data_IF_546096176935
#
_entry.id   IF_546096176935
#
_cell.length_a   1.000
_cell.length_b   1.000
_cell.length_c   1.000
_cell.angle_alpha   90.00
_cell.angle_beta   90.00
_cell.angle_gamma   90.00
#
_symmetry.space_group_name_H-M   'P 1'
#
loop_
_entity.id
_entity.type
_entity.pdbx_description
1 polymer ?
#
# COMPACT_ATOMS: atom_id res chain seq x y z
N UNK A 1 -9.04 6.21 21.29
CA UNK A 1 -8.48 5.23 21.77
C UNK A 1 -6.99 5.26 21.35
N UNK A 2 -5.94 4.89 22.41
CA UNK A 2 -4.23 4.97 22.07
C UNK A 2 -3.80 4.73 20.59
N UNK A 3 -3.35 5.62 20.47
CA UNK A 3 -2.20 5.13 18.97
C UNK A 3 -1.52 4.20 19.15
N UNK A 4 -1.44 3.04 18.35
CA UNK A 4 -0.86 1.66 18.06
C UNK A 4 -0.03 1.52 17.00
N UNK A 5 1.17 1.07 16.98
CA UNK A 5 2.32 1.07 15.99
C UNK A 5 1.65 0.44 14.98
N UNK A 6 0.97 -0.96 15.23
CA UNK A 6 0.10 -1.98 14.21
C UNK A 6 -0.81 -1.45 13.62
N UNK A 7 -1.63 -0.18 13.83
CA UNK A 7 -3.17 0.18 13.91
C UNK A 7 -3.14 1.73 12.94
N UNK A 8 -3.51 1.84 11.76
CA UNK A 8 -3.57 2.94 10.97
C UNK A 8 -4.16 3.13 10.18
N UNK A 9 -5.12 4.83 10.02
CA UNK A 9 -5.76 5.29 9.23
C UNK A 9 -5.46 5.99 7.90
N UNK A 10 -5.68 5.52 6.67
CA UNK A 10 -5.65 5.96 5.53
C UNK A 10 -6.74 6.06 4.73
N UNK A 11 -6.40 7.60 4.54
CA UNK A 11 -7.56 8.28 3.38
C UNK A 11 -6.69 7.98 2.17
N UNK A 12 -7.52 7.69 1.37
CA UNK A 12 -6.42 7.43 -0.09
C UNK A 12 -7.73 7.88 -1.25
N UNK A 13 -7.49 8.80 -1.99
CA UNK A 13 -7.97 9.26 -3.47
C UNK A 13 -7.14 8.19 -4.23
N UNK A 14 -8.12 8.20 -5.77
CA UNK A 14 -7.53 7.51 -6.88
C UNK A 14 -8.17 8.63 -8.03
N UNK A 15 -8.15 8.39 -9.49
CA UNK A 15 -9.11 9.05 -10.36
C UNK A 15 -10.17 9.26 -10.33
N UNK A 16 -11.16 8.21 -9.25
CA UNK A 16 -12.37 7.14 -9.53
C UNK A 16 -12.95 8.06 -8.28
N UNK A 17 -12.22 8.01 -7.33
CA UNK A 17 -12.85 7.43 -5.71
C UNK A 17 -12.23 8.13 -4.71
N UNK A 18 -12.56 8.06 -3.15
CA UNK A 18 -11.95 8.23 -2.46
C UNK A 18 -12.54 7.52 -1.13
N UNK A 19 -11.59 6.77 -0.46
CA UNK A 19 -11.50 5.82 0.60
C UNK A 19 -10.81 6.30 1.68
N UNK A 20 -11.64 5.78 2.98
CA UNK A 20 -11.12 5.80 4.53
C UNK A 20 -10.98 4.36 4.64
N UNK A 21 -9.76 3.65 5.19
CA UNK A 21 -9.22 2.64 5.44
C UNK A 21 -8.80 3.06 6.79
N UNK A 22 -9.40 1.98 7.99
CA UNK A 22 -8.59 1.17 9.27
C UNK A 22 -7.61 -0.01 8.40
N UNK A 23 -6.35 0.40 9.10
CA UNK A 23 -5.67 -0.94 8.76
C UNK A 23 -4.80 -1.44 10.08
N UNK A 24 -4.70 -2.85 10.57
CA UNK A 24 -4.29 -3.85 11.12
C UNK A 24 -3.31 -4.32 11.16
N UNK A 25 -2.38 -4.25 11.59
CA UNK A 25 -1.46 -5.86 11.74
C UNK A 25 -1.88 -6.49 13.04
N UNK A 26 -2.47 -8.11 12.52
CA UNK A 26 -2.02 -9.07 14.08
C UNK A 26 -1.27 -9.88 13.77
N UNK A 27 -0.40 -10.12 12.94
CA UNK A 27 0.58 -11.24 12.48
C UNK A 27 1.65 -11.29 11.46
N UNK A 28 2.81 -11.49 11.20
CA UNK A 28 3.46 -11.48 9.79
C UNK A 28 2.91 -12.30 9.01
N UNK A 29 1.41 -12.83 8.90
CA UNK A 29 1.08 -14.17 7.90
C UNK A 29 0.73 -13.48 6.99
N UNK A 30 0.21 -14.13 5.64
CA UNK A 30 -0.33 -13.62 4.35
C UNK A 30 -1.79 -13.11 4.83
N UNK A 31 -2.40 -13.68 5.42
CA UNK A 31 -3.62 -13.58 6.33
C UNK A 31 -3.27 -11.98 7.67
N UNK A 32 -2.27 -11.99 7.96
CA UNK A 32 -2.22 -11.05 9.19
C UNK A 32 -2.04 -9.76 9.01
N UNK A 33 -3.15 -9.14 8.03
CA UNK A 33 -3.62 -7.69 8.15
C UNK A 33 -5.23 -7.78 8.27
N UNK A 34 -5.96 -6.96 9.02
CA UNK A 34 -7.53 -6.95 9.04
C UNK A 34 -7.56 -5.00 7.97
N UNK A 35 -8.31 -5.41 7.38
CA UNK A 35 -9.21 -4.04 6.60
C UNK A 35 -10.11 -3.60 7.11
N UNK A 36 -10.83 -2.21 6.98
CA UNK A 36 -12.20 -1.77 7.14
C UNK A 36 -11.95 -0.74 5.90
N UNK A 37 -12.79 -1.08 5.32
CA UNK A 37 -12.64 0.55 4.11
C UNK A 37 -13.96 0.59 3.48
N UNK A 38 -14.27 1.83 3.80
CA UNK A 38 -15.65 2.52 2.97
C UNK A 38 -15.04 4.13 2.03
N UNK A 39 -16.20 3.93 1.02
CA UNK A 39 -15.99 5.12 0.42
C UNK A 39 -16.27 6.14 0.72
N UNK A 40 -15.67 7.59 1.07
CA UNK A 40 -16.50 8.95 0.97
C UNK A 40 -16.69 9.61 -0.29
N UNK A 41 -17.55 10.65 0.14
CA UNK A 41 -17.74 11.54 -1.04
C UNK A 41 -16.69 12.61 -1.16
N UNK A 42 -15.79 12.83 0.04
CA UNK A 42 -15.90 13.88 -0.62
C UNK A 42 -13.94 13.90 0.38
N UNK A 43 -12.83 13.67 0.26
CA UNK A 43 -11.49 13.62 0.51
C UNK A 43 -11.21 14.65 1.24
N UNK A 44 -11.50 16.24 1.45
CA UNK A 44 -11.01 17.63 2.46
C UNK A 44 -11.75 17.45 3.34
N UNK A 45 -12.89 16.81 2.98
CA UNK A 45 -13.94 17.02 4.58
C UNK A 45 -13.70 15.64 5.17
N UNK A 46 -13.65 14.80 4.39
CA UNK A 46 -12.82 13.62 5.33
C UNK A 46 -11.74 14.10 6.43
N UNK A 47 -10.92 14.72 5.92
CA UNK A 47 -9.03 14.70 6.46
C UNK A 47 -10.10 15.76 7.62
N UNK A 48 -10.44 17.02 7.68
CA UNK A 48 -11.29 17.44 8.61
C UNK A 48 -11.96 17.27 9.56
N UNK A 49 -12.62 16.22 9.80
CA UNK A 49 -13.30 15.50 10.20
C UNK A 49 -12.45 15.00 11.54
N UNK A 50 -11.57 13.81 10.60
CA UNK A 50 -10.43 12.98 11.02
C UNK A 50 -9.61 14.03 11.96
N UNK A 51 -9.24 15.48 11.46
CA UNK A 51 -8.15 16.45 12.20
C UNK A 51 -9.48 16.52 13.57
N UNK A 52 -10.35 17.26 13.37
CA UNK A 52 -11.47 17.31 14.59
C UNK A 52 -11.63 16.46 15.61
N UNK A 53 -11.50 15.13 14.92
CA UNK A 53 -11.43 13.86 16.57
C UNK A 53 -9.75 13.57 16.79
N UNK A 54 -9.21 14.37 16.62
CA UNK A 54 -7.88 13.83 17.18
C UNK A 54 -6.70 13.43 16.25
N UNK A 55 -7.36 12.86 15.10
CA UNK A 55 -6.30 12.27 14.41
C UNK A 55 -5.71 13.55 13.37
N UNK A 56 -3.87 12.78 14.02
CA UNK A 56 -3.38 13.82 13.29
C UNK A 56 -2.86 12.72 11.63
N UNK A 57 -2.16 13.81 10.88
CA UNK A 57 -1.71 12.83 9.42
C UNK A 57 -0.77 12.32 9.80
N UNK A 58 0.25 11.50 9.62
CA UNK A 58 1.11 11.21 9.94
C UNK A 58 2.69 11.72 8.20
N UNK A 59 1.63 11.44 7.24
CA UNK A 59 2.45 11.74 6.11
C UNK A 59 1.35 12.00 4.94
N UNK A 60 1.94 12.55 3.60
CA UNK A 60 1.36 12.52 2.55
C UNK A 60 2.16 11.77 1.46
N UNK A 61 1.76 10.83 0.74
CA UNK A 61 2.53 9.69 -0.33
C UNK A 61 1.82 9.75 -1.31
N UNK A 62 2.31 9.98 -2.41
CA UNK A 62 1.53 9.34 -4.08
C UNK A 62 2.38 8.11 -4.57
N UNK A 63 1.37 7.47 -5.62
CA UNK A 63 2.04 6.01 -5.83
C UNK A 63 0.80 6.12 -7.22
N UNK A 64 1.54 5.52 -8.28
CA UNK A 64 0.47 5.16 -9.50
C UNK A 64 0.97 3.57 -9.39
N UNK A 65 -0.07 3.09 -9.50
CA UNK A 65 -0.81 1.58 -9.71
C UNK A 65 -1.15 1.16 -10.92
N UNK A 66 -0.88 0.25 -11.22
CA UNK A 66 -1.44 -0.41 -12.67
C UNK A 66 -2.15 -1.85 -12.08
N UNK A 67 -3.56 -2.32 -11.98
CA UNK A 67 -3.80 -3.50 -11.14
C UNK A 67 -4.75 -4.16 -12.83
N UNK A 68 -4.20 -5.46 -12.73
CA UNK A 68 -4.88 -6.54 -13.52
C UNK A 68 -5.35 -7.90 -12.52
N UNK A 69 -6.42 -8.69 -13.05
CA UNK A 69 -6.33 -10.08 -12.67
C UNK A 69 -5.87 -10.91 -13.96
N UNK A 70 -5.61 -12.34 -13.38
CA UNK A 70 -4.96 -13.11 -14.29
C UNK A 70 -5.03 -14.23 -13.09
N UNK A 71 -6.39 -15.06 -13.75
CA UNK A 71 -6.54 -16.50 -13.35
C UNK A 71 -6.80 -16.73 -11.41
N UNK A 72 -7.58 -15.20 -11.00
CA UNK A 72 -8.05 -15.30 -9.85
C UNK A 72 -6.88 -14.34 -8.74
N UNK A 73 -5.53 -14.33 -9.41
CA UNK A 73 -4.26 -13.42 -8.85
C UNK A 73 -4.86 -12.22 -9.44
N UNK A 74 -4.51 -11.42 -7.96
CA UNK A 74 -3.78 -9.87 -8.54
C UNK A 74 -2.59 -9.74 -8.75
N UNK A 75 -2.44 -9.13 -9.67
CA UNK A 75 -1.16 -7.95 -10.29
C UNK A 75 -0.74 -7.38 -10.26
N UNK A 76 0.04 -5.98 -9.49
CA UNK A 76 -0.44 -4.71 -9.56
C UNK A 76 1.21 -4.46 -10.36
N UNK A 77 1.09 -3.54 -11.16
CA UNK A 77 2.43 -2.64 -11.76
C UNK A 77 2.81 -1.59 -10.44
N UNK A 78 3.60 -1.22 -9.45
CA UNK A 78 3.50 -0.66 -8.76
C UNK A 78 4.37 0.62 -9.23
N UNK A 79 4.62 1.86 -9.52
CA UNK A 79 5.02 2.93 -9.10
C UNK A 79 5.73 4.24 -7.78
N UNK A 80 6.55 3.62 -7.38
CA UNK A 80 6.75 4.90 -5.99
C UNK A 80 7.97 6.07 -6.35
N UNK A 81 7.83 7.17 -5.61
CA UNK A 81 8.83 7.90 -5.68
C UNK A 81 10.24 7.52 -5.24
N UNK A 82 10.76 7.72 -6.34
CA UNK A 82 12.44 7.59 -6.04
C UNK A 82 12.55 5.81 -6.23
N UNK A 83 11.41 4.69 -5.78
CA UNK A 83 11.72 3.44 -6.34
C UNK A 83 12.05 2.77 -8.11
N UNK A 84 12.56 2.01 -8.40
CA UNK A 84 12.41 1.19 -9.64
C UNK A 84 10.61 0.80 -9.47
N UNK A 85 9.65 0.97 -10.44
CA UNK A 85 8.94 0.15 -10.76
C UNK A 85 9.24 -1.64 -9.96
N UNK A 86 7.56 -1.81 -9.23
CA UNK A 86 8.13 -3.30 -9.37
C UNK A 86 6.44 -4.00 -9.28
N UNK A 87 6.35 -5.05 -9.25
CA UNK A 87 5.42 -6.28 -9.86
C UNK A 87 4.77 -6.83 -7.89
N UNK A 88 3.37 -6.36 -7.39
CA UNK A 88 3.06 -7.26 -6.55
C UNK A 88 2.13 -8.38 -6.96
N UNK A 89 2.26 -8.98 -6.62
CA UNK A 89 1.58 -10.79 -6.64
C UNK A 89 0.32 -11.06 -4.96
N UNK A 90 -0.68 -11.11 -5.31
CA UNK A 90 -1.09 -10.86 -4.56
C UNK A 90 -2.31 -12.52 -5.03
N UNK A 91 -1.74 -13.29 -3.80
CA UNK A 91 -3.13 -14.76 -4.39
C UNK A 91 -3.44 -15.12 -2.63
N UNK A 92 -4.12 -16.36 -3.05
CA UNK A 92 -4.56 -16.90 -1.81
C UNK A 92 -3.28 -17.87 -1.28
N UNK A 93 -2.54 -18.44 -1.60
CA UNK A 93 -1.27 -19.32 -1.36
C UNK A 93 -0.07 -18.78 -1.89
N UNK A 94 1.17 -19.14 -1.59
CA UNK A 94 2.43 -18.87 -1.81
C UNK A 94 2.58 -19.66 -3.35
N UNK A 95 1.72 -20.97 -3.78
CA UNK A 95 2.18 -22.26 -4.92
C UNK A 95 1.68 -20.95 -5.90
N UNK A 96 0.39 -20.13 -5.98
CA UNK A 96 -0.32 -19.22 -6.78
C UNK A 96 0.40 -18.30 -7.22
N UNK A 97 1.25 -17.96 -6.44
CA UNK A 97 2.26 -16.13 -6.52
C UNK A 97 3.15 -16.65 -7.36
N UNK A 98 3.89 -18.04 -7.11
CA UNK A 98 5.01 -18.66 -7.72
C UNK A 98 4.73 -18.89 -8.59
N UNK A 99 3.92 -19.54 -9.39
CA UNK A 99 3.05 -19.99 -10.86
C UNK A 99 2.81 -18.88 -11.47
N UNK A 100 2.09 -17.59 -10.84
CA UNK A 100 1.60 -16.04 -11.40
C UNK A 100 3.33 -15.69 -11.99
N UNK A 101 4.39 -15.91 -11.29
CA UNK A 101 5.64 -15.25 -10.84
C UNK A 101 6.24 -15.86 -12.51
N UNK A 102 6.31 -17.04 -12.40
CA UNK A 102 7.15 -17.67 -13.83
C UNK A 102 6.34 -17.44 -14.91
N UNK A 103 4.94 -17.43 -14.83
CA UNK A 103 4.50 -16.73 -16.75
C UNK A 103 4.45 -15.50 -16.95
N UNK A 104 5.01 -14.43 -15.85
CA UNK A 104 5.22 -13.30 -15.83
C UNK A 104 6.85 -13.10 -16.52
N UNK A 105 7.49 -14.28 -16.66
CA UNK A 105 9.14 -14.52 -16.87
C UNK A 105 9.90 -14.38 -15.85
N UNK A 106 9.49 -14.31 -14.57
CA UNK A 106 10.24 -14.11 -13.07
C UNK A 106 10.43 -15.85 -12.61
N UNK A 107 11.58 -15.96 -12.01
CA UNK A 107 12.18 -17.08 -11.06
C UNK A 107 11.22 -16.99 -9.75
N UNK A 108 11.42 -18.01 -8.81
CA UNK A 108 11.33 -17.52 -7.55
C UNK A 108 12.04 -17.50 -6.72
N UNK A 109 13.58 -16.92 -6.98
CA UNK A 109 14.43 -16.55 -6.44
C UNK A 109 14.49 -15.19 -6.98
N UNK A 110 13.50 -14.20 -7.34
CA UNK A 110 13.36 -13.11 -7.66
C UNK A 110 12.64 -12.24 -6.64
N UNK A 111 11.66 -13.60 -6.11
CA UNK A 111 10.76 -12.90 -5.51
C UNK A 111 10.73 -12.67 -3.82
N UNK A 112 10.31 -11.61 -3.48
CA UNK A 112 10.51 -11.10 -2.01
C UNK A 112 9.50 -11.00 -1.22
N UNK A 113 9.30 -10.96 -0.16
CA UNK A 113 8.62 -11.14 0.78
C UNK A 113 8.06 -9.24 1.47
N UNK A 114 9.09 -8.31 0.79
CA UNK A 114 8.73 -7.07 1.28
C UNK A 114 8.14 -6.12 0.62
N UNK A 115 7.23 -5.33 1.83
CA UNK A 115 6.26 -4.10 1.43
C UNK A 115 7.34 -3.11 1.23
N UNK A 116 6.19 -2.15 0.76
CA UNK A 116 6.93 -0.80 0.32
C UNK A 116 8.25 -0.04 0.67
N UNK A 117 7.34 -0.14 3.16
CA UNK A 117 8.56 0.36 3.49
C UNK A 117 10.14 0.30 3.65
N UNK A 118 10.08 -1.60 3.32
CA UNK A 118 11.03 -2.18 3.65
C UNK A 118 12.22 -1.95 2.14
N UNK A 119 11.23 -1.69 0.96
CA UNK A 119 12.14 -1.36 -0.36
C UNK A 119 12.47 0.25 -0.25
N UNK A 120 11.95 0.88 0.61
CA UNK A 120 12.64 2.41 0.76
C UNK A 120 13.59 2.07 1.85
N UNK A 121 13.71 1.01 3.09
CA UNK A 121 15.30 1.14 3.62
C UNK A 121 16.19 0.55 2.72
N UNK A 122 15.95 -0.18 1.95
CA UNK A 122 17.14 -0.91 1.19
C UNK A 122 17.95 0.53 0.38
N UNK A 123 17.45 1.61 0.13
CA UNK A 123 17.36 2.67 -0.40
C UNK A 123 17.82 3.65 0.64
N UNK A 124 18.19 3.06 2.05
CA UNK A 124 18.16 4.50 3.17
C UNK A 124 17.50 5.22 3.46
N UNK A 125 15.78 5.18 3.07
CA UNK A 125 14.61 5.75 3.12
C UNK A 125 14.52 5.82 4.39
N UNK A 126 13.92 6.50 5.39
CA UNK A 126 12.83 6.05 5.93
C UNK A 126 11.44 6.81 5.63
N UNK A 127 10.72 6.38 5.10
CA UNK A 127 8.97 6.79 4.84
C UNK A 127 8.04 7.29 6.01
N UNK A 128 8.25 6.89 7.24
CA UNK A 128 7.33 7.03 8.11
C UNK A 128 7.93 8.45 8.58
N UNK A 129 9.62 8.63 8.09
CA UNK A 129 9.51 10.60 8.52
C UNK A 129 9.47 11.37 7.96
N UNK A 130 9.10 10.88 6.28
CA UNK A 130 9.04 11.58 5.45
C UNK A 130 7.70 12.90 5.19
N UNK A 131 7.13 13.80 5.47
CA UNK A 131 6.05 14.52 5.52
C UNK A 131 5.29 14.00 4.35
N UNK A 132 6.24 14.51 3.12
CA UNK A 132 5.24 14.30 1.82
C UNK A 132 6.69 13.65 1.11
N UNK A 133 6.02 12.38 0.36
CA UNK A 133 6.75 11.95 -0.48
C UNK A 133 5.73 11.85 -1.73
N UNK A 134 6.56 12.50 -3.07
CA UNK A 134 5.33 12.80 -4.36
C UNK A 134 6.70 13.16 -5.26
N UNK A 135 5.84 12.48 -6.54
CA UNK A 135 6.82 12.17 -7.63
C UNK A 135 7.74 13.29 -7.82
N UNK A 136 8.63 13.16 -8.40
CA UNK A 136 9.26 14.42 -9.17
C UNK A 136 8.34 15.23 -10.12
N UNK A 137 8.06 16.42 -10.39
CA UNK A 137 7.11 17.27 -11.55
C UNK A 137 6.42 16.13 -12.34
N UNK A 138 4.84 16.04 -12.33
CA UNK A 138 4.07 16.25 -13.50
C UNK A 138 4.26 17.80 -14.34
#
# INVERSE_FOLDING_TARGET
MPASPDRWVRLRSDSKSATLTVKEINSNTIDGTNEWEVTVSDLATTLKILKKIGIKPRGYQENKREEYQLDGVQIAIDSWPKLEPYIEIEATNSAEVIATASRLGYSEQTLVAENTTELYRKIGMDIKKIAELKFENL
#
